data_IF_367527994213
#
_entry.id   IF_367527994213
#
_cell.length_a   1.000
_cell.length_b   1.000
_cell.length_c   1.000
_cell.angle_alpha   90.00
_cell.angle_beta   90.00
_cell.angle_gamma   90.00
#
_symmetry.space_group_name_H-M   'P 1'
#
loop_
_entity.id
_entity.type
_entity.pdbx_description
1 polymer ?
#
# COMPACT_ATOMS: atom_id res chain seq x y z
N UNK A 1 -24.46 -4.90 -14.85
CA UNK A 1 -23.41 -4.91 -14.53
C UNK A 1 -23.03 -5.47 -13.43
N UNK A 2 -22.07 -6.45 -12.75
CA UNK A 2 -21.56 -6.48 -11.65
C UNK A 2 -21.57 -5.47 -10.66
N UNK A 3 -21.67 -4.95 -9.59
CA UNK A 3 -21.58 -3.85 -9.07
C UNK A 3 -20.11 -3.96 -8.35
N UNK A 4 -19.14 -3.78 -9.10
CA UNK A 4 -17.08 -3.89 -8.66
C UNK A 4 -17.29 -3.19 -7.76
N UNK A 5 -17.43 -3.50 -6.29
CA UNK A 5 -17.19 -2.66 -5.30
C UNK A 5 -15.57 -3.15 -5.05
N UNK A 6 -14.85 -1.99 -5.63
CA UNK A 6 -13.30 -1.86 -5.52
C UNK A 6 -13.30 -1.87 -4.38
N UNK A 7 -11.96 -2.45 -3.08
CA UNK A 7 -11.13 -2.13 -2.07
C UNK A 7 -10.26 -1.11 -2.53
N UNK A 8 -10.48 0.15 -1.66
CA UNK A 8 -9.37 1.16 -1.66
C UNK A 8 -8.40 0.84 -0.82
N UNK A 9 -7.23 0.68 -1.28
CA UNK A 9 -5.72 0.45 -0.70
C UNK A 9 -5.00 1.86 -0.43
N UNK A 10 -4.36 2.27 0.80
CA UNK A 10 -3.70 3.58 0.44
C UNK A 10 -2.98 3.47 1.65
N UNK A 11 -1.47 4.25 1.72
CA UNK A 11 -0.60 4.34 2.80
C UNK A 11 -0.95 5.82 3.31
N UNK A 12 -1.28 5.83 4.29
CA UNK A 12 -2.18 7.32 5.22
C UNK A 12 -3.25 8.23 4.34
N UNK A 13 -3.84 7.52 3.17
CA UNK A 13 -4.71 8.41 2.42
C UNK A 13 -5.88 8.28 3.18
N UNK A 14 -6.16 8.19 4.28
CA UNK A 14 -7.40 8.33 4.91
C UNK A 14 -7.65 9.78 5.62
N UNK A 15 -6.02 10.17 5.82
CA UNK A 15 -5.95 11.86 6.23
C UNK A 15 -5.42 12.87 5.70
N UNK A 16 -5.00 11.79 4.26
CA UNK A 16 -4.53 12.94 2.86
C UNK A 16 -5.12 12.87 1.94
N UNK A 17 -5.19 11.90 1.22
CA UNK A 17 -5.46 11.62 0.02
C UNK A 17 -6.93 11.83 -0.56
N UNK A 18 -7.84 11.16 0.55
CA UNK A 18 -9.47 11.11 0.12
C UNK A 18 -9.71 12.39 0.84
N UNK A 19 -9.33 13.09 1.83
CA UNK A 19 -10.30 14.82 2.04
C UNK A 19 -9.44 15.37 0.83
N UNK A 20 -8.36 15.32 0.48
CA UNK A 20 -7.81 16.02 -0.78
C UNK A 20 -9.20 15.98 -2.22
N UNK A 21 -9.31 14.81 -2.33
CA UNK A 21 -9.65 14.14 -3.60
C UNK A 21 -11.82 14.59 -3.20
N UNK A 22 -12.12 14.37 -1.89
CA UNK A 22 -13.38 14.89 -1.67
C UNK A 22 -13.38 16.57 -1.77
N UNK A 23 -12.70 17.58 -1.30
CA UNK A 23 -12.51 18.88 -0.78
C UNK A 23 -12.75 19.29 -2.49
N UNK A 24 -11.64 18.16 -3.73
CA UNK A 24 -11.35 19.14 -5.15
C UNK A 24 -12.79 18.51 -5.93
N UNK A 25 -13.38 17.87 -5.35
CA UNK A 25 -14.76 17.29 -6.15
C UNK A 25 -15.47 18.17 -5.74
N UNK A 26 -15.96 18.42 -4.32
CA UNK A 26 -16.81 19.46 -3.90
C UNK A 26 -16.83 20.87 -5.06
N UNK A 27 -15.47 21.38 -4.94
CA UNK A 27 -14.88 22.61 -5.25
C UNK A 27 -15.56 22.61 -7.00
N UNK A 28 -15.48 21.81 -7.74
CA UNK A 28 -15.91 21.27 -9.23
C UNK A 28 -16.97 20.69 -9.30
N UNK A 29 -18.58 20.73 -7.81
CA UNK A 29 -19.30 20.38 -8.20
C UNK A 29 -19.61 18.65 -8.51
N UNK A 30 -18.95 17.62 -8.09
CA UNK A 30 -18.49 16.46 -8.78
C UNK A 30 -19.13 15.73 -7.62
N UNK A 31 -20.61 15.11 -8.31
CA UNK A 31 -21.31 14.17 -7.33
C UNK A 31 -20.60 13.25 -7.14
N UNK A 32 -20.11 12.52 -5.68
CA UNK A 32 -20.08 11.06 -5.20
C UNK A 32 -20.56 10.34 -4.88
N UNK A 33 -22.04 10.30 -4.90
CA UNK A 33 -22.82 9.39 -4.15
C UNK A 33 -22.65 8.01 -3.37
N UNK A 34 -21.88 7.36 -4.46
CA UNK A 34 -21.48 5.83 -4.40
C UNK A 34 -20.76 5.92 -2.96
N UNK A 35 -19.41 6.87 -2.98
CA UNK A 35 -18.26 6.68 -2.04
C UNK A 35 -19.02 6.90 -1.04
N UNK A 36 -20.14 7.62 -0.63
CA UNK A 36 -20.76 8.47 0.92
C UNK A 36 -21.81 7.03 1.42
N UNK A 37 -22.73 6.38 0.06
CA UNK A 37 -23.71 5.60 0.73
C UNK A 37 -23.58 4.02 0.18
N UNK A 38 -22.67 4.04 -0.34
CA UNK A 38 -22.41 2.36 -0.69
C UNK A 38 -22.21 2.09 0.55
N UNK A 39 -23.01 0.27 1.28
CA UNK A 39 -22.83 -0.41 2.02
C UNK A 39 -23.38 -0.11 3.11
N UNK A 40 -23.32 -0.48 4.98
CA UNK A 40 -23.70 -0.29 5.60
C UNK A 40 -23.12 0.61 7.22
N UNK A 41 -23.80 0.97 8.39
CA UNK A 41 -23.81 1.37 8.86
C UNK A 41 -21.78 1.04 9.88
N UNK A 42 -21.94 -0.37 9.64
CA UNK A 42 -20.53 -0.76 9.84
C UNK A 42 -18.89 -0.97 9.05
N UNK A 43 -20.02 -0.99 7.65
CA UNK A 43 -18.97 -1.32 6.39
C UNK A 43 -19.40 -0.38 4.98
N UNK A 44 -18.03 0.40 5.15
CA UNK A 44 -18.42 1.56 4.04
C UNK A 44 -17.07 2.28 3.73
N UNK A 45 -16.62 2.96 3.24
CA UNK A 45 -15.38 3.67 2.74
C UNK A 45 -15.58 4.74 3.76
N UNK A 46 -15.92 5.28 4.45
CA UNK A 46 -16.09 6.14 5.11
C UNK A 46 -16.04 5.78 6.81
N UNK A 47 -15.85 3.81 6.71
CA UNK A 47 -15.91 3.75 7.92
C UNK A 47 -14.56 3.23 8.36
N UNK A 48 -13.73 3.54 9.68
CA UNK A 48 -12.19 3.99 9.77
C UNK A 48 -11.85 1.92 9.70
N UNK A 49 -12.65 1.35 10.37
CA UNK A 49 -12.04 -0.08 10.69
C UNK A 49 -12.64 -1.11 9.91
N UNK A 50 -13.18 -0.75 8.78
CA UNK A 50 -13.51 -1.53 7.54
C UNK A 50 -12.56 -1.66 6.08
N UNK A 51 -11.22 -2.38 6.84
CA UNK A 51 -10.72 -2.32 5.82
C UNK A 51 -10.81 -3.30 4.75
N UNK A 52 -11.48 -3.70 4.36
CA UNK A 52 -12.55 -4.53 3.51
C UNK A 52 -12.93 -3.66 2.16
N UNK A 53 -13.03 -2.27 2.80
CA UNK A 53 -13.57 -1.07 2.17
C UNK A 53 -12.40 0.08 1.31
N UNK A 54 -12.07 0.26 2.80
CA UNK A 54 -10.81 1.21 2.71
C UNK A 54 -9.62 0.97 3.76
N UNK A 55 -8.91 0.17 3.10
CA UNK A 55 -7.70 -0.02 3.90
C UNK A 55 -6.53 0.69 3.63
N UNK A 56 -6.36 1.64 4.89
CA UNK A 56 -5.23 2.44 4.84
C UNK A 56 -4.33 1.75 5.59
N UNK A 57 -2.89 1.64 5.26
CA UNK A 57 -1.97 0.76 5.63
C UNK A 57 -1.14 1.24 7.18
N UNK A 58 -1.18 2.56 6.94
CA UNK A 58 -0.63 3.53 7.93
C UNK A 58 -1.13 3.38 9.46
N UNK A 59 -2.96 3.17 9.07
CA UNK A 59 -3.96 3.09 10.10
C UNK A 59 -3.72 1.31 10.89
N UNK A 60 -3.74 0.68 9.52
CA UNK A 60 -3.98 -0.53 9.75
C UNK A 60 -2.60 -1.41 10.97
N UNK A 61 -1.46 -1.41 10.21
CA UNK A 61 -0.46 -1.54 10.73
C UNK A 61 0.23 -0.93 11.73
N UNK A 62 -0.55 0.29 12.33
CA UNK A 62 -0.25 1.06 13.68
C UNK A 62 -1.05 0.22 14.96
N UNK A 63 -2.25 -0.71 14.47
CA UNK A 63 -3.27 -0.76 15.37
C UNK A 63 -4.53 0.58 15.39
N UNK A 64 -4.51 1.33 14.18
CA UNK A 64 -5.16 2.06 14.52
C UNK A 64 -5.18 3.10 15.75
N UNK A 65 -3.79 3.47 15.46
CA UNK A 65 -2.65 4.30 16.42
C UNK A 65 -2.42 3.79 18.18
N UNK A 66 -2.79 2.48 18.50
CA UNK A 66 -2.04 1.50 19.49
C UNK A 66 -0.80 1.25 19.51
N UNK A 67 -0.33 1.80 18.16
CA UNK A 67 1.41 1.92 18.20
C UNK A 67 1.56 3.17 17.44
N UNK A 68 2.91 3.09 16.80
CA UNK A 68 3.53 4.45 16.36
C UNK A 68 3.16 4.11 14.91
N UNK A 69 2.91 5.46 14.34
CA UNK A 69 2.47 5.67 12.72
C UNK A 69 3.90 5.62 12.43
N UNK A 70 4.15 4.69 11.54
CA UNK A 70 5.65 4.62 10.89
C UNK A 70 5.29 5.12 9.57
N UNK A 71 6.34 5.84 9.16
CA UNK A 71 6.33 6.46 7.67
C UNK A 71 6.52 5.25 6.16
N UNK A 72 6.24 5.08 5.43
CA UNK A 72 6.49 4.14 4.68
C UNK A 72 7.19 3.36 4.41
N UNK A 73 8.52 4.47 4.35
CA UNK A 73 10.09 4.52 3.59
C UNK A 73 10.73 2.96 4.65
N UNK A 74 10.27 3.52 6.09
CA UNK A 74 10.22 3.18 7.25
C UNK A 74 9.94 1.37 7.13
N UNK A 75 8.62 1.38 6.83
CA UNK A 75 8.01 0.09 6.77
C UNK A 75 8.56 -0.87 5.57
N UNK A 76 9.14 0.12 4.42
CA UNK A 76 9.26 -0.59 3.34
C UNK A 76 11.24 -1.02 3.88
N UNK A 77 12.07 -0.30 4.20
CA UNK A 77 13.25 -0.82 5.27
C UNK A 77 13.37 -2.09 5.73
N UNK A 78 11.99 -1.85 7.14
CA UNK A 78 12.01 -3.20 7.94
C UNK A 78 11.39 -4.44 7.11
N UNK A 79 10.65 -4.54 6.04
CA UNK A 79 10.33 -5.81 5.03
C UNK A 79 10.83 -5.75 3.88
N UNK A 80 12.30 -5.33 3.70
CA UNK A 80 13.73 -5.37 2.74
C UNK A 80 13.11 -4.91 1.32
N UNK A 81 12.02 -3.66 1.69
CA UNK A 81 11.47 -3.44 0.07
C UNK A 81 12.38 -2.51 -0.36
N UNK A 82 11.88 -1.59 -1.77
CA UNK A 82 13.30 -0.49 -2.01
C UNK A 82 12.64 0.54 -1.60
N UNK A 83 11.71 1.14 -1.15
CA UNK A 83 11.00 2.18 -0.29
C UNK A 83 10.93 3.37 -1.70
N UNK A 84 10.94 4.40 -1.17
CA UNK A 84 11.20 5.87 -2.31
C UNK A 84 12.42 5.96 -2.77
N UNK A 85 12.87 6.07 -4.16
CA UNK A 85 14.08 6.11 -5.03
C UNK A 85 13.87 7.55 -5.57
N UNK A 86 14.85 8.12 -4.70
CA UNK A 86 15.55 9.42 -5.29
C UNK A 86 14.97 10.47 -4.84
N UNK A 87 13.26 10.99 -5.37
CA UNK A 87 12.14 12.08 -4.52
C UNK A 87 11.28 11.64 -3.37
N UNK A 88 11.43 13.13 -2.44
CA UNK A 88 10.15 12.87 -1.37
C UNK A 88 9.42 13.90 -1.95
N UNK A 89 8.28 13.46 -0.98
CA UNK A 89 7.08 14.45 -0.96
C UNK A 89 7.07 15.62 -0.65
N UNK A 90 8.26 16.31 0.16
CA UNK A 90 8.46 17.77 0.37
C UNK A 90 9.36 18.03 -0.78
N UNK A 91 9.84 17.33 -1.99
CA UNK A 91 10.41 18.52 -2.84
C UNK A 91 9.40 18.71 -3.84
N UNK A 92 7.92 17.96 -3.73
CA UNK A 92 7.29 17.87 -4.93
C UNK A 92 6.52 19.77 -5.30
N UNK A 93 6.50 20.52 -4.09
CA UNK A 93 6.03 21.59 -4.91
C UNK A 93 7.14 22.22 -5.42
N UNK A 94 8.25 22.42 -5.11
CA UNK A 94 9.80 22.70 -5.85
C UNK A 94 10.15 21.89 -7.55
N UNK A 95 9.89 20.61 -7.26
CA UNK A 95 9.70 20.31 -8.84
C UNK A 95 8.75 20.84 -9.85
N UNK A 96 7.26 21.15 -8.81
CA UNK A 96 5.82 21.31 -9.57
C UNK A 96 6.29 23.10 -10.57
N UNK A 97 6.70 23.51 -9.58
CA UNK A 97 7.29 25.29 -9.57
C UNK A 97 8.33 25.46 -10.71
N UNK A 98 9.33 24.74 -10.92
CA UNK A 98 10.15 24.40 -12.08
C UNK A 98 9.61 23.80 -12.93
N UNK A 99 8.53 23.19 -13.24
CA UNK A 99 8.12 22.40 -14.39
C UNK A 99 8.31 21.31 -14.69
N UNK A 100 8.91 20.47 -13.85
CA UNK A 100 8.87 18.63 -13.72
C UNK A 100 8.20 17.98 -13.45
N UNK A 101 6.74 17.69 -13.85
CA UNK A 101 5.88 17.33 -13.57
C UNK A 101 6.17 15.54 -13.92
N UNK A 102 6.89 15.47 -14.92
CA UNK A 102 7.14 13.89 -14.85
C UNK A 102 7.77 13.14 -13.88
N UNK A 103 8.94 13.94 -13.27
CA UNK A 103 9.49 13.49 -12.07
C UNK A 103 8.49 13.23 -10.46
N UNK A 104 7.79 14.09 -10.70
CA UNK A 104 6.22 14.08 -9.60
C UNK A 104 5.51 12.98 -10.06
N UNK A 105 5.03 12.93 -11.44
CA UNK A 105 4.66 11.26 -11.61
C UNK A 105 5.17 10.26 -11.69
N UNK A 106 6.43 10.24 -11.76
CA UNK A 106 7.41 8.86 -11.59
C UNK A 106 7.35 8.60 -10.33
N UNK A 107 7.53 9.50 -9.49
CA UNK A 107 7.63 9.55 -8.13
C UNK A 107 6.18 8.85 -7.27
N UNK A 108 5.27 9.16 -8.13
CA UNK A 108 3.69 9.31 -7.38
C UNK A 108 3.46 7.64 -7.79
N UNK A 109 3.89 6.86 -8.99
CA UNK A 109 4.04 5.44 -9.64
C UNK A 109 5.00 4.61 -8.61
N UNK A 110 5.74 5.22 -8.50
CA UNK A 110 6.68 4.42 -7.33
C UNK A 110 6.49 3.95 -6.05
N UNK A 111 5.75 4.86 -5.39
CA UNK A 111 4.79 5.24 -4.19
C UNK A 111 3.46 3.92 -4.25
N UNK A 112 2.99 4.29 -5.38
CA UNK A 112 1.32 3.14 -5.81
C UNK A 112 2.49 1.47 -5.39
N UNK A 113 3.58 1.54 -6.24
CA UNK A 113 4.09 0.06 -6.22
C UNK A 113 4.54 -0.72 -4.79
N UNK A 114 5.18 0.65 -3.53
CA UNK A 114 5.65 0.47 -2.68
C UNK A 114 4.45 0.06 -1.77
N UNK A 115 3.28 0.63 -1.93
CA UNK A 115 1.87 0.90 -1.13
C UNK A 115 1.01 -1.17 -1.72
N UNK A 116 1.32 -1.00 -2.68
CA UNK A 116 0.91 -2.52 -3.15
C UNK A 116 1.71 -3.43 -2.83
N UNK A 117 3.08 -3.83 -2.76
CA UNK A 117 4.19 -4.63 -1.73
C UNK A 117 3.73 -5.18 -0.57
N UNK A 118 3.50 -3.86 0.14
CA UNK A 118 3.19 -3.58 1.47
C UNK A 118 1.72 -3.66 1.69
N UNK A 119 0.99 -3.72 1.18
CA UNK A 119 -0.61 -4.68 0.83
C UNK A 119 -0.59 -6.18 0.76
N UNK A 120 0.42 -6.61 -0.20
CA UNK A 120 0.64 -8.10 0.16
C UNK A 120 1.09 -8.48 1.11
N UNK A 121 2.15 -8.40 1.46
CA UNK A 121 2.65 -8.59 2.55
C UNK A 121 1.75 -8.84 3.93
N UNK A 122 0.90 -7.19 3.92
CA UNK A 122 0.08 -7.50 5.35
C UNK A 122 -0.89 -8.47 5.00
N UNK A 123 -1.58 -8.65 3.66
CA UNK A 123 -2.64 -9.56 3.01
C UNK A 123 -1.77 -11.59 3.28
N UNK A 124 -0.57 -11.62 2.96
CA UNK A 124 -0.29 -12.73 3.34
C UNK A 124 -0.20 -12.96 4.85
N UNK A 125 0.45 -11.69 5.38
CA UNK A 125 0.77 -12.18 7.01
C UNK A 125 -0.62 -12.22 7.53
N UNK A 126 -1.72 -11.77 7.03
CA UNK A 126 -3.39 -12.32 7.73
C UNK A 126 -3.61 -13.44 7.21
N UNK A 127 -3.11 -14.58 6.57
CA UNK A 127 -3.60 -15.68 5.70
C UNK A 127 -4.61 -15.60 4.80
N UNK A 128 -4.71 -14.64 4.66
CA UNK A 128 -5.97 -13.99 3.40
C UNK A 128 -5.18 -14.08 1.94
N UNK A 129 -4.51 -14.72 1.53
CA UNK A 129 -3.20 -15.40 0.54
C UNK A 129 -2.65 -16.15 0.52
N UNK A 130 -2.22 -17.05 -0.01
CA UNK A 130 -1.16 -18.24 0.23
C UNK A 130 0.34 -17.51 -0.28
N UNK A 131 1.12 -18.50 -0.06
CA UNK A 131 2.64 -18.12 -0.85
C UNK A 131 2.33 -18.12 -2.08
N UNK A 132 1.94 -19.14 -2.84
CA UNK A 132 1.81 -19.12 -4.06
C UNK A 132 1.16 -17.89 -4.98
N UNK A 133 0.07 -17.39 -4.29
CA UNK A 133 -0.49 -15.90 -4.84
C UNK A 133 -0.04 -14.71 -4.70
N UNK A 134 0.69 -14.89 -3.42
CA UNK A 134 1.57 -13.68 -2.79
C UNK A 134 2.62 -13.59 -4.02
N UNK A 135 3.47 -14.80 -4.21
CA UNK A 135 4.48 -14.70 -4.69
C UNK A 135 4.20 -14.49 -6.57
N UNK A 136 3.13 -14.91 -7.33
CA UNK A 136 2.31 -14.35 -8.24
C UNK A 136 2.54 -13.16 -8.47
N UNK A 137 1.56 -12.14 -7.55
CA UNK A 137 1.04 -11.17 -7.45
C UNK A 137 2.66 -10.00 -7.39
N UNK A 138 3.66 -10.79 -7.24
CA UNK A 138 4.95 -9.84 -6.97
C UNK A 138 5.03 -10.17 -8.71
N UNK A 139 5.65 -11.32 -8.79
CA UNK A 139 5.74 -11.67 -10.51
C UNK A 139 4.97 -10.81 -11.18
N UNK A 140 3.70 -10.79 -11.33
CA UNK A 140 3.03 -9.88 -12.36
C UNK A 140 3.09 -8.08 -12.15
N UNK A 141 3.71 -7.83 -10.33
CA UNK A 141 3.61 -6.72 -10.28
C UNK A 141 5.33 -6.19 -11.16
N UNK A 142 6.08 -7.32 -10.94
CA UNK A 142 7.79 -6.66 -11.69
C UNK A 142 7.71 -6.48 -13.06
N UNK A 143 6.61 -7.78 -13.80
CA UNK A 143 6.70 -7.77 -15.43
C UNK A 143 5.81 -6.10 -15.85
N UNK A 144 4.70 -5.83 -14.55
CA UNK A 144 4.59 -4.30 -15.10
C UNK A 144 5.15 -3.44 -14.98
N UNK A 145 6.77 -3.22 -14.36
CA UNK A 145 7.64 -2.65 -13.93
C UNK A 145 8.25 -2.36 -14.84
N UNK A 146 8.70 -3.37 -15.89
CA UNK A 146 9.64 -3.35 -16.85
C UNK A 146 9.12 -2.69 -18.09
N UNK A 147 7.66 -2.06 -17.96
CA UNK A 147 7.01 -1.23 -19.15
C UNK A 147 7.14 0.39 -19.21
N UNK A 148 7.79 0.92 -18.05
CA UNK A 148 8.63 1.90 -17.68
C UNK A 148 9.51 2.41 -17.42
N UNK A 149 10.75 3.12 -17.75
CA UNK A 149 11.82 3.52 -17.41
C UNK A 149 12.38 3.63 -16.05
N UNK A 150 11.24 4.39 -15.11
CA UNK A 150 11.62 4.50 -13.65
C UNK A 150 11.18 3.43 -12.95
N UNK A 151 10.14 2.81 -13.24
CA UNK A 151 9.88 1.75 -12.85
C UNK A 151 10.90 0.12 -12.81
N UNK A 152 11.78 0.66 -14.04
CA UNK A 152 12.72 -0.09 -14.59
C UNK A 152 13.87 -0.62 -12.99
N UNK A 153 14.13 1.26 -12.38
CA UNK A 153 15.48 0.96 -11.70
C UNK A 153 14.52 0.61 -10.35
N UNK A 154 13.22 1.08 -10.52
CA UNK A 154 12.47 -0.12 -9.37
C UNK A 154 12.55 -1.19 -9.01
N UNK A 155 12.55 -1.82 -9.73
CA UNK A 155 13.10 -3.14 -10.02
C UNK A 155 14.35 -3.79 -10.04
N UNK A 156 14.85 -2.96 -10.49
CA UNK A 156 16.33 -3.20 -10.30
C UNK A 156 16.73 -2.73 -8.77
N UNK A 157 16.47 -2.33 -8.26
CA UNK A 157 16.19 -1.53 -6.03
C UNK A 157 15.71 -2.84 -5.99
N UNK A 158 14.59 -3.44 -6.18
CA UNK A 158 13.98 -4.75 -5.15
C UNK A 158 14.60 -5.90 -5.40
N UNK A 159 15.57 -6.43 -6.51
CA UNK A 159 15.92 -7.47 -6.59
C UNK A 159 16.98 -7.23 -5.54
N UNK A 160 17.79 -5.66 -5.36
CA UNK A 160 19.63 -5.50 -4.69
C UNK A 160 18.76 -5.91 -3.13
N UNK A 161 17.46 -5.07 -2.89
CA UNK A 161 17.19 -5.27 -0.98
C UNK A 161 16.37 -6.49 -0.67
N UNK A 162 15.88 -7.24 -1.47
CA UNK A 162 14.99 -8.44 -1.33
C UNK A 162 16.00 -9.86 -2.14
N UNK A 163 17.63 -9.19 -2.40
CA UNK A 163 17.93 -10.42 -3.01
C UNK A 163 17.46 -11.35 -4.49
N UNK A 164 16.82 -10.36 -4.87
CA UNK A 164 16.12 -11.65 -5.75
C UNK A 164 15.00 -12.16 -5.46
N UNK A 165 14.41 -12.69 -3.88
CA UNK A 165 13.97 -13.57 -3.22
C UNK A 165 12.41 -13.27 -2.96
N UNK A 166 11.39 -14.38 -3.41
CA UNK A 166 10.30 -14.34 -3.24
C UNK A 166 10.08 -15.25 -1.43
N UNK A 167 8.67 -14.52 -0.92
CA UNK A 167 8.57 -15.68 0.20
C UNK A 167 8.30 -17.03 -0.08
N UNK A 168 9.44 -17.87 0.49
CA UNK A 168 9.62 -19.17 0.32
C UNK A 168 8.12 -19.56 1.24
N UNK A 169 7.82 -20.94 0.67
CA UNK A 169 6.92 -22.06 1.51
C UNK A 169 8.00 -22.22 2.49
N UNK A 170 8.39 -21.91 4.19
CA UNK A 170 8.41 -22.45 4.81
C UNK A 170 7.77 -24.12 5.11
N UNK A 171 8.69 -25.39 4.84
CA UNK A 171 8.17 -26.68 4.34
C UNK A 171 8.13 -26.83 6.22
N UNK A 172 7.39 -27.23 6.67
CA UNK A 172 6.44 -27.76 8.11
C UNK A 172 7.73 -28.22 8.75
N UNK A 173 8.70 -27.20 9.28
CA UNK A 173 9.53 -27.53 10.47
C UNK A 173 8.63 -27.35 11.62
N UNK A 174 8.32 -28.50 12.15
CA UNK A 174 7.10 -29.06 13.41
C UNK A 174 7.14 -27.55 14.24
N UNK A 175 6.58 -26.58 14.43
CA UNK A 175 6.53 -25.94 15.68
C UNK A 175 5.71 -26.52 16.78
N UNK A 176 6.62 -26.75 17.86
CA UNK A 176 6.06 -27.52 18.58
C UNK A 176 5.55 -26.67 19.32
N UNK A 177 3.90 -27.23 19.99
CA UNK A 177 3.22 -26.21 20.22
C UNK A 177 3.62 -25.87 21.96
N UNK A 178 4.10 -24.94 21.86
CA UNK A 178 4.59 -24.10 23.27
C UNK A 178 3.42 -23.13 23.22
N UNK A 179 2.05 -23.52 24.49
CA UNK A 179 1.94 -22.12 25.28
C UNK A 179 2.26 -21.04 25.27
N UNK A 180 2.09 -19.78 24.36
CA UNK A 180 2.47 -18.22 25.09
C UNK A 180 1.42 -17.81 25.67
N UNK A 181 2.06 -18.06 26.94
CA UNK A 181 1.63 -17.52 28.00
C UNK A 181 1.98 -15.96 28.15
N UNK A 182 1.07 -15.15 27.57
CA UNK A 182 0.86 -13.64 28.08
C UNK A 182 1.02 -13.39 29.19
N UNK A 183 1.93 -12.80 29.93
CA UNK A 183 2.27 -11.73 30.53
C UNK A 183 2.25 -10.50 30.69
N UNK A 184 1.14 -9.63 31.29
CA UNK A 184 0.63 -8.21 31.09
C UNK A 184 1.93 -7.77 31.56
#
# INVERSE_FOLDING_TARGET
MSEKRPRLVSFNGRTFDIPVLKYRAMIHGIQAEYFHKAGDKWNSYNQRYSSDWHCDLLETLSDFGASARVKMNEVCAAFNLPGKIGVDGSQVMGLYDSGKIQEIRDYCETDVVNTYLIYLRFMYHQGRITTESYNKSIEELLLECEKKEHLKKFKEEWEITCGGNFVSVQRSGKIKSGQVVLKT
#
